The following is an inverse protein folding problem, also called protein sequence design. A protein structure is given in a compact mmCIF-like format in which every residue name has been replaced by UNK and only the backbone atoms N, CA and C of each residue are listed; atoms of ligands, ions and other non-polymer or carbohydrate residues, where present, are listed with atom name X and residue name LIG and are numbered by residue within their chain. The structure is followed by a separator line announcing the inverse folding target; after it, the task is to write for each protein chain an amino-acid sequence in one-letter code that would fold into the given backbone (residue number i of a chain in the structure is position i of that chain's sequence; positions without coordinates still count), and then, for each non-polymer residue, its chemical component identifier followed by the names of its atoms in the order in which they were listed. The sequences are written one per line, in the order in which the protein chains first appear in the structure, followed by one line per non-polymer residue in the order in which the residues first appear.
data_IF_377833245937
#
_entry.id   IF_377833245937
#
_cell.length_a   1.000
_cell.length_b   1.000
_cell.length_c   1.000
_cell.angle_alpha   90.00
_cell.angle_beta   90.00
_cell.angle_gamma   90.00
#
_symmetry.space_group_name_H-M   'P 1'
#
loop_
_entity.id
_entity.type
_entity.pdbx_description
1 polymer ?
#
# COMPACT_ATOMS: atom_id res chain seq x y z
N UNK A 1 -1.73 -17.61 0.73
CA UNK A 1 -2.04 -16.77 1.24
C UNK A 1 -2.95 -16.79 2.73
N UNK A 2 -2.29 -17.05 3.94
CA UNK A 2 -3.33 -17.45 4.98
C UNK A 2 -3.11 -16.56 6.41
N UNK A 3 -3.82 -17.01 6.96
CA UNK A 3 -3.56 -15.91 8.45
C UNK A 3 -2.17 -16.21 9.17
N UNK A 4 -1.87 -17.33 8.82
CA UNK A 4 -0.48 -17.72 9.92
C UNK A 4 0.56 -17.33 8.87
N UNK A 5 0.59 -17.00 8.13
CA UNK A 5 1.42 -16.55 7.22
C UNK A 5 1.76 -15.14 7.10
N UNK A 6 0.57 -14.14 7.62
CA UNK A 6 0.73 -12.76 7.85
C UNK A 6 1.15 -12.82 9.13
N UNK A 7 0.92 -13.40 10.25
CA UNK A 7 1.72 -13.84 11.33
C UNK A 7 2.75 -14.06 11.78
N UNK A 8 3.31 -14.87 10.77
CA UNK A 8 4.48 -15.44 11.07
C UNK A 8 5.46 -13.87 9.91
N UNK A 9 5.11 -13.15 9.08
CA UNK A 9 5.37 -12.11 8.64
C UNK A 9 5.71 -10.72 9.71
N UNK A 10 4.36 -10.83 10.41
CA UNK A 10 4.79 -10.13 11.46
C UNK A 10 5.64 -9.94 12.94
N UNK A 11 5.91 -11.29 12.90
CA UNK A 11 6.77 -12.12 13.76
C UNK A 11 8.15 -11.41 13.96
N UNK A 12 8.39 -11.14 12.13
CA UNK A 12 10.05 -10.76 11.34
C UNK A 12 10.26 -9.25 12.26
N UNK A 13 9.22 -8.48 12.24
CA UNK A 13 9.52 -7.07 12.70
C UNK A 13 10.03 -7.08 13.93
N UNK A 14 9.57 -7.98 14.97
CA UNK A 14 9.59 -8.28 16.49
C UNK A 14 9.55 -6.60 16.93
N UNK A 15 8.48 -5.76 17.07
CA UNK A 15 8.13 -4.48 17.03
C UNK A 15 7.61 -4.52 18.69
N UNK A 16 7.74 -3.62 19.07
CA UNK A 16 7.08 -3.60 20.49
C UNK A 16 6.20 -2.60 20.45
N UNK A 17 5.91 -1.68 20.23
CA UNK A 17 5.27 -0.58 19.74
C UNK A 17 4.38 -0.68 18.63
N UNK A 18 3.15 -0.35 18.98
CA UNK A 18 1.75 -0.03 17.96
C UNK A 18 1.95 0.25 17.00
N UNK A 19 2.58 -0.44 15.71
CA UNK A 19 2.83 0.17 14.35
C UNK A 19 1.67 -0.01 13.92
N UNK A 20 1.22 0.32 12.57
CA UNK A 20 0.52 0.21 11.54
C UNK A 20 1.11 -0.30 10.44
N UNK A 21 0.49 -1.67 10.01
CA UNK A 21 0.95 -2.59 9.07
C UNK A 21 0.42 -2.52 7.79
N UNK A 22 0.42 -2.76 6.74
CA UNK A 22 -0.15 -2.99 5.77
C UNK A 22 0.30 -4.11 4.89
N UNK A 23 -0.58 -5.24 4.32
CA UNK A 23 0.12 -6.02 3.44
C UNK A 23 -0.99 -6.29 2.17
N UNK A 24 0.34 -6.14 1.29
CA UNK A 24 -0.56 -5.71 -0.54
C UNK A 24 -0.65 -7.53 -1.10
N UNK A 25 -1.61 -8.05 -1.30
CA UNK A 25 -1.73 -9.51 -1.46
C UNK A 25 -2.83 -9.40 -3.04
N UNK A 26 -2.73 -10.80 -3.59
CA UNK A 26 -3.53 -10.70 -4.77
C UNK A 26 -4.78 -10.65 -4.44
N UNK A 27 -5.69 -10.47 -5.03
CA UNK A 27 -7.37 -10.82 -5.20
C UNK A 27 -7.54 -11.42 -4.50
N UNK A 28 -7.43 -12.51 -5.47
CA UNK A 28 -7.85 -14.39 -5.10
C UNK A 28 -7.63 -14.44 -3.72
N UNK A 29 -6.68 -14.03 -3.29
CA UNK A 29 -5.85 -14.89 -1.73
C UNK A 29 -6.70 -14.26 -0.99
N UNK A 30 -6.69 -12.56 -1.04
CA UNK A 30 -7.48 -11.97 -0.02
C UNK A 30 -9.13 -12.02 0.10
N UNK A 31 -9.30 -12.92 -0.98
CA UNK A 31 -11.18 -13.52 -0.78
C UNK A 31 -11.12 -14.91 -0.27
N UNK A 32 -9.90 -15.33 -0.28
CA UNK A 32 -9.66 -16.57 0.76
C UNK A 32 -9.37 -16.48 2.03
N UNK A 33 -8.47 -15.65 2.19
CA UNK A 33 -8.05 -15.05 3.65
C UNK A 33 -9.33 -14.53 4.35
N UNK A 34 -10.34 -13.30 3.65
CA UNK A 34 -11.80 -13.45 4.16
C UNK A 34 -12.73 -14.33 4.82
N UNK A 35 -12.65 -15.98 3.95
CA UNK A 35 -13.38 -16.85 4.35
C UNK A 35 -12.35 -17.64 5.25
N UNK A 36 -11.53 -17.60 5.35
CA UNK A 36 -10.57 -18.46 6.83
C UNK A 36 -10.88 -17.68 7.97
N UNK A 37 -11.21 -16.15 7.79
CA UNK A 37 -10.85 -15.07 9.35
C UNK A 37 -12.22 -14.60 9.52
N UNK A 38 -13.49 -15.39 8.56
CA UNK A 38 -14.38 -14.27 9.11
C UNK A 38 -14.77 -13.97 10.70
N UNK A 39 -14.63 -14.28 11.39
CA UNK A 39 -14.65 -13.72 12.80
C UNK A 39 -13.71 -12.55 13.16
N UNK A 40 -12.45 -12.42 12.16
CA UNK A 40 -11.62 -11.40 12.82
C UNK A 40 -11.77 -10.26 11.71
N UNK A 41 -12.64 -10.68 10.82
CA UNK A 41 -12.54 -9.91 9.63
C UNK A 41 -12.82 -8.41 10.20
N UNK A 42 -12.65 -6.89 10.01
CA UNK A 42 -13.14 -5.77 9.91
C UNK A 42 -13.33 -5.41 8.40
N UNK A 43 -14.55 -4.49 8.14
CA UNK A 43 -14.77 -4.11 6.98
C UNK A 43 -14.15 -2.84 7.07
N UNK A 44 -13.62 -2.62 5.70
CA UNK A 44 -12.77 -1.04 5.35
C UNK A 44 -13.38 -0.09 5.57
N UNK A 45 -14.91 0.04 5.99
CA UNK A 45 -16.21 0.93 5.97
C UNK A 45 -16.24 1.09 7.45
N UNK A 46 -15.82 0.25 8.47
CA UNK A 46 -15.75 0.07 9.76
C UNK A 46 -14.60 0.56 10.68
N UNK A 47 -13.16 0.71 9.78
CA UNK A 47 -11.91 1.26 9.89
C UNK A 47 -12.53 2.94 10.30
N UNK A 48 -11.69 3.42 10.97
CA UNK A 48 -11.56 4.86 11.39
C UNK A 48 -11.12 5.55 10.54
N UNK A 49 -11.08 7.07 10.07
CA UNK A 49 -10.76 7.50 9.26
C UNK A 49 -9.25 7.72 9.10
N UNK A 50 -8.51 7.74 10.28
CA UNK A 50 -7.02 7.75 10.98
C UNK A 50 -6.35 6.23 9.92
N UNK A 51 -7.26 5.34 10.27
CA UNK A 51 -6.79 4.27 10.13
C UNK A 51 -6.77 3.59 8.47
N UNK A 52 -7.75 4.12 7.71
CA UNK A 52 -8.14 3.21 6.36
C UNK A 52 -6.76 4.28 5.68
N UNK A 53 -6.20 2.83 4.98
CA UNK A 53 -5.49 3.22 3.54
C UNK A 53 -6.34 3.35 2.75
N UNK A 54 -5.86 3.96 1.49
CA UNK A 54 -6.69 3.88 0.17
C UNK A 54 -6.93 2.73 -0.42
N UNK A 55 -7.85 2.29 -0.80
CA UNK A 55 -7.84 1.17 -1.16
C UNK A 55 -7.82 -0.25 -0.42
N UNK A 56 -7.82 0.07 0.99
CA UNK A 56 -7.52 -1.05 2.01
C UNK A 56 -9.17 -1.68 1.78
N UNK A 57 -8.84 -3.48 1.70
CA UNK A 57 -9.99 -4.22 1.46
C UNK A 57 -10.95 -4.69 3.25
N UNK A 58 -9.61 -4.44 4.15
CA UNK A 58 -10.23 -4.79 5.01
C UNK A 58 -9.24 -5.09 6.11
N UNK A 59 -9.84 -5.21 7.22
CA UNK A 59 -8.07 -5.85 8.21
C UNK A 59 -8.33 -6.71 9.00
N UNK A 60 -7.24 -8.01 8.93
CA UNK A 60 -7.34 -9.17 10.06
C UNK A 60 -6.13 -8.81 10.31
N UNK A 61 -5.80 -9.53 11.82
CA UNK A 61 -4.81 -9.75 12.77
C UNK A 61 -4.01 -7.84 12.79
N UNK A 62 -4.56 -6.92 13.00
CA UNK A 62 -4.60 -5.77 13.02
C UNK A 62 -3.30 -5.35 11.54
N UNK A 63 -3.62 -5.83 10.69
CA UNK A 63 -2.73 -5.51 9.63
C UNK A 63 -4.03 -5.47 8.30
N UNK A 64 -3.81 -3.82 7.59
CA UNK A 64 -4.77 -3.76 6.67
C UNK A 64 -4.33 -4.10 5.45
N UNK A 65 -5.38 -4.66 4.46
CA UNK A 65 -5.56 -6.17 3.53
C UNK A 65 -5.65 -4.64 2.33
N UNK A 66 -4.36 -4.68 1.82
CA UNK A 66 -4.64 -3.94 0.00
C UNK A 66 -4.57 -4.80 -0.69
N UNK A 67 -5.30 -5.17 -1.78
CA UNK A 67 -5.28 -5.50 -2.86
C UNK A 67 -4.81 -5.19 -4.15
N UNK A 68 -3.55 -6.32 -4.58
CA UNK A 68 -2.96 -5.62 -6.00
C UNK A 68 -2.88 -6.94 -6.91
N UNK A 69 -3.25 -6.46 -8.41
CA UNK A 69 -3.03 -7.60 -9.12
C UNK A 69 -1.92 -7.98 -10.02
N UNK A 70 -0.55 -6.89 -9.70
CA UNK A 70 0.33 -7.03 -9.82
C UNK A 70 1.01 -7.82 -8.92
N UNK A 71 0.67 -8.37 -7.78
CA UNK A 71 1.32 -9.16 -6.77
C UNK A 71 1.04 -10.76 -7.45
N UNK A 72 1.83 -11.69 -7.80
CA UNK A 72 1.04 -13.12 -7.90
C UNK A 72 0.50 -13.65 -6.60
N UNK A 73 -0.50 -14.49 -7.37
CA UNK A 73 -1.16 -16.03 -6.53
C UNK A 73 0.17 -16.31 -5.47
N UNK A 74 -0.59 -16.43 -3.81
CA UNK A 74 0.21 -17.23 -2.93
C UNK A 74 1.52 -16.34 -2.45
N UNK A 75 1.60 -15.08 -2.97
CA UNK A 75 3.20 -13.92 -2.90
C UNK A 75 2.10 -12.62 -1.94
N UNK A 76 2.78 -12.23 -1.34
CA UNK A 76 2.66 -10.98 -0.25
C UNK A 76 3.49 -9.80 -0.16
N UNK A 77 3.64 -8.27 0.28
CA UNK A 77 4.71 -7.77 0.98
C UNK A 77 3.49 -7.38 2.15
N UNK A 78 4.34 -7.28 2.85
CA UNK A 78 4.04 -7.24 4.43
C UNK A 78 4.84 -5.68 4.56
N UNK A 79 4.25 -4.49 4.78
CA UNK A 79 4.57 -3.28 4.86
C UNK A 79 4.10 -2.58 6.28
N UNK A 80 5.51 -1.87 7.33
CA UNK A 80 5.69 -1.18 7.94
C UNK A 80 5.04 0.42 7.67
N UNK A 81 3.91 1.03 8.12
CA UNK A 81 3.51 2.68 7.62
C UNK A 81 4.13 3.13 8.70
N UNK A 82 4.87 4.29 8.70
CA UNK A 82 5.37 4.94 9.53
C UNK A 82 4.19 5.69 10.00
N UNK A 83 3.74 5.80 11.62
CA UNK A 83 2.89 6.94 12.06
C UNK A 83 3.00 8.16 11.71
N UNK A 84 2.17 9.23 10.95
CA UNK A 84 1.78 9.95 10.88
C UNK A 84 2.97 11.05 10.67
N UNK A 85 3.13 12.10 9.75
CA UNK A 85 3.80 13.16 9.47
C UNK A 85 4.63 14.20 10.36
N UNK A 86 3.62 13.94 11.91
CA UNK A 86 3.77 15.19 12.34
C UNK A 86 4.94 14.73 13.76
N UNK A 87 5.69 13.61 13.55
CA UNK A 87 6.84 13.72 14.44
C UNK A 87 8.23 14.29 13.76
N UNK A 88 8.60 14.90 14.77
CA UNK A 88 9.89 16.06 14.94
C UNK A 88 11.33 15.26 14.74
N UNK A 89 10.87 13.83 14.47
CA UNK A 89 12.14 12.79 15.08
C UNK A 89 12.73 12.63 13.22
N UNK A 90 13.65 12.38 13.31
CA UNK A 90 14.77 12.57 11.35
C UNK A 90 14.26 11.11 11.24
N UNK A 91 14.64 10.25 12.28
CA UNK A 91 14.86 8.84 11.72
C UNK A 91 13.27 7.95 11.57
N UNK A 92 11.96 8.61 12.13
CA UNK A 92 10.86 8.51 11.21
C UNK A 92 9.85 9.12 10.44
N UNK A 93 11.15 10.18 10.01
CA UNK A 93 9.65 11.06 8.39
C UNK A 93 9.75 10.45 7.21
N UNK A 94 10.70 9.18 6.60
CA UNK A 94 10.30 8.86 5.80
C UNK A 94 9.31 7.22 6.04
N UNK A 95 8.29 7.04 4.85
CA UNK A 95 8.22 5.43 4.62
C UNK A 95 8.91 4.63 4.59
N UNK A 96 8.62 3.33 3.54
CA UNK A 96 9.45 2.01 3.15
C UNK A 96 9.71 3.01 1.97
N UNK A 97 8.55 3.44 1.24
CA UNK A 97 9.08 3.67 -0.16
C UNK A 97 9.09 5.49 -0.31
N UNK A 98 10.30 5.92 -0.95
CA UNK A 98 9.75 7.30 -0.98
C UNK A 98 9.25 7.79 -2.88
N UNK A 99 8.66 8.51 -3.31
CA UNK A 99 7.93 8.87 -4.34
C UNK A 99 9.17 9.98 -5.03
N UNK A 100 9.91 9.91 -5.66
CA UNK A 100 10.76 11.41 -6.01
C UNK A 100 9.83 11.95 -7.71
N UNK A 101 9.64 13.09 -7.20
CA UNK A 101 8.87 13.77 -8.49
C UNK A 101 9.86 15.02 -8.88
N UNK A 102 9.99 14.29 -10.14
CA UNK A 102 11.18 15.51 -11.02
C UNK A 102 10.95 16.38 -11.52
N UNK A 103 9.69 16.46 -12.19
CA UNK A 103 8.52 17.13 -12.77
C UNK A 103 6.98 16.45 -12.61
N UNK A 104 6.60 18.10 -12.29
CA UNK A 104 5.00 18.04 -11.40
C UNK A 104 4.11 17.99 -13.16
N UNK A 105 2.74 17.71 -13.17
CA UNK A 105 1.73 17.13 -14.06
C UNK A 105 1.89 18.70 -14.96
N UNK A 106 2.40 18.71 -15.92
CA UNK A 106 2.56 19.46 -17.23
C UNK A 106 1.28 19.40 -17.91
N UNK A 107 0.43 20.12 -18.44
CA UNK A 107 -0.64 20.05 -19.60
C UNK A 107 -0.63 20.87 -20.01
N UNK A 108 -0.82 19.91 -21.87
CA UNK A 108 -0.65 21.24 -22.77
C UNK A 108 -1.82 20.60 -23.65
N UNK A 109 -2.22 22.00 -24.22
CA UNK A 109 -3.55 21.76 -25.25
C UNK A 109 -3.37 22.41 -26.64
N UNK A 110 -3.77 21.85 -27.60
CA UNK A 110 -3.32 22.21 -28.82
C UNK A 110 -4.68 22.29 -29.57
N UNK A 111 -4.87 22.93 -30.32
CA UNK A 111 -6.44 23.16 -31.54
C UNK A 111 -5.55 22.74 -32.88
N UNK A 112 -6.07 21.58 -33.22
CA UNK A 112 -5.96 21.61 -34.70
C UNK A 112 -7.16 22.06 -35.23
N UNK A 113 -7.06 23.04 -36.28
CA UNK A 113 -7.86 23.95 -36.73
C UNK A 113 -8.57 23.11 -37.96
N UNK A 114 -7.69 22.64 -38.57
CA UNK A 114 -8.11 21.46 -40.05
C UNK A 114 -9.29 20.53 -39.71
N UNK A 115 -8.75 19.77 -38.39
CA UNK A 115 -9.51 18.14 -37.89
C UNK A 115 -10.70 18.97 -36.82
N UNK A 116 -10.71 20.27 -36.57
CA UNK A 116 -11.28 21.10 -35.71
C UNK A 116 -11.71 20.04 -34.48
N UNK A 117 -10.77 19.43 -34.19
CA UNK A 117 -10.57 18.69 -32.90
C UNK A 117 -9.14 19.51 -31.73
N UNK A 118 -9.73 19.19 -30.61
CA UNK A 118 -8.39 19.77 -29.27
C UNK A 118 -7.93 18.46 -28.88
N UNK A 119 -6.31 18.71 -28.56
CA UNK A 119 -5.56 17.88 -28.14
C UNK A 119 -5.09 18.08 -27.05
N UNK A 120 -4.88 17.13 -25.90
CA UNK A 120 -4.93 17.43 -24.69
C UNK A 120 -3.17 16.03 -24.40
N UNK A 121 -2.55 16.71 -24.18
CA UNK A 121 -1.12 15.80 -23.67
C UNK A 121 -1.41 16.65 -22.16
N UNK A 122 -0.60 15.29 -21.27
CA UNK A 122 -0.31 15.27 -19.69
C UNK A 122 1.29 14.65 -19.88
N UNK A 123 2.14 15.02 -19.49
CA UNK A 123 3.44 14.18 -18.88
C UNK A 123 3.94 14.53 -17.01
N UNK A 124 3.83 13.69 -16.69
CA UNK A 124 4.71 13.85 -15.60
C UNK A 124 5.93 12.60 -15.52
N UNK A 125 6.99 13.52 -14.29
CA UNK A 125 8.04 12.09 -14.34
C UNK A 125 8.30 12.00 -13.04
N UNK A 126 8.08 10.91 -11.97
CA UNK A 126 8.26 10.54 -11.56
C UNK A 126 9.63 9.33 -11.06
N UNK A 127 9.91 9.12 -9.98
CA UNK A 127 10.27 7.59 -9.67
C UNK A 127 10.28 7.15 -8.09
N UNK A 128 9.93 5.78 -8.05
CA UNK A 128 10.10 5.32 -6.74
C UNK A 128 10.95 4.49 -6.57
N UNK A 129 11.17 4.73 -4.93
CA UNK A 129 12.55 3.98 -4.29
C UNK A 129 12.32 3.51 -3.62
N UNK A 130 12.71 2.03 -2.95
CA UNK A 130 12.52 1.49 -1.93
C UNK A 130 14.01 2.39 -0.47
N UNK A 131 13.24 3.03 0.28
CA UNK A 131 14.42 3.88 1.06
C UNK A 131 14.69 3.17 2.38
N UNK A 132 14.12 2.28 2.76
CA UNK A 132 14.21 1.68 3.84
C UNK A 132 13.83 0.28 3.59
N UNK A 133 14.27 -1.00 2.87
CA UNK A 133 14.11 -2.18 2.92
C UNK A 133 14.04 -3.53 4.10
N UNK A 134 13.95 -2.79 5.65
CA UNK A 134 13.69 -3.35 6.74
C UNK A 134 12.55 -3.04 6.99
N UNK A 135 11.68 -2.20 6.51
CA UNK A 135 10.08 -2.19 6.38
C UNK A 135 9.49 -2.97 5.74
N UNK A 136 9.77 -3.17 4.86
CA UNK A 136 9.02 -4.55 3.95
C UNK A 136 9.68 -5.74 3.97
N UNK A 137 8.38 -6.82 4.54
CA UNK A 137 8.84 -8.25 4.24
C UNK A 137 8.01 -8.86 2.99
N UNK A 138 8.71 -9.71 2.34
CA UNK A 138 7.82 -10.77 1.62
C UNK A 138 7.82 -11.82 2.16
N UNK A 139 6.66 -12.30 1.55
CA UNK A 139 5.99 -13.85 1.94
C UNK A 139 5.27 -14.51 1.06
N UNK A 140 5.48 -15.26 1.14
CA UNK A 140 5.01 -16.60 0.63
C UNK A 140 5.93 -16.80 -0.74
N UNK A 141 5.88 -18.09 -1.05
CA UNK A 141 6.87 -18.96 -1.96
C UNK A 141 6.21 -18.54 -3.88
#
# INVERSE_FOLDING_TARGET
TTLATIDKALEIFDDEEDARYVAIINPKDASKLKTDVAKEWTKGSELGADMVVSGTFGEASGVQIVRSRKVEEGKGFLVKVSPSQTQTDDSNKYGAFVILLKRDVAIETDRDIIKKTTVITGDEHYGVYLYDPTRVVKFGE
#
